data_IF_344541291953
#
_entry.id   IF_344541291953
#
_cell.length_a   1.000
_cell.length_b   1.000
_cell.length_c   1.000
_cell.angle_alpha   90.00
_cell.angle_beta   90.00
_cell.angle_gamma   90.00
#
_symmetry.space_group_name_H-M   'P 1'
#
loop_
_entity.id
_entity.type
_entity.pdbx_description
1 polymer ?
#
# COMPACT_ATOMS: atom_id res chain seq x y z
N UNK A 1 31.54 78.35 -66.11
CA UNK A 1 30.48 79.42 -66.13
C UNK A 1 29.10 78.57 -67.05
N UNK A 2 27.71 78.77 -66.35
CA UNK A 2 26.57 78.62 -67.57
C UNK A 2 26.81 77.42 -68.50
N UNK A 3 25.38 76.70 -68.67
CA UNK A 3 25.52 76.06 -69.96
C UNK A 3 25.37 74.76 -69.58
N UNK A 4 24.61 73.53 -70.80
CA UNK A 4 23.16 74.04 -71.09
C UNK A 4 22.25 72.57 -71.25
N UNK A 5 21.29 72.78 -71.91
CA UNK A 5 20.07 71.83 -71.75
C UNK A 5 19.77 71.62 -73.14
N UNK A 6 19.00 70.50 -73.63
CA UNK A 6 18.65 69.65 -74.63
C UNK A 6 19.60 69.31 -75.72
N UNK A 7 18.97 68.59 -76.80
CA UNK A 7 17.72 67.44 -77.17
C UNK A 7 17.69 66.59 -77.60
N UNK A 8 16.15 65.81 -78.18
CA UNK A 8 15.64 65.23 -79.12
C UNK A 8 16.46 64.51 -80.06
N UNK A 9 15.77 63.20 -80.01
CA UNK A 9 15.28 62.41 -81.11
C UNK A 9 14.57 61.22 -80.73
N UNK A 10 13.00 61.79 -81.08
CA UNK A 10 11.94 61.91 -82.34
C UNK A 10 11.91 60.29 -82.38
N UNK A 11 10.77 59.71 -81.79
CA UNK A 11 9.07 59.34 -82.51
C UNK A 11 9.41 58.57 -83.68
N UNK A 12 8.67 57.04 -83.03
CA UNK A 12 7.59 56.08 -83.77
C UNK A 12 7.55 55.17 -82.94
N UNK A 13 6.25 54.49 -82.39
CA UNK A 13 5.25 54.01 -82.63
C UNK A 13 4.53 52.93 -83.14
N UNK A 14 3.98 51.89 -82.64
CA UNK A 14 2.89 51.57 -82.33
C UNK A 14 2.38 50.66 -81.05
N UNK A 15 1.09 50.71 -80.79
CA UNK A 15 0.29 50.37 -79.10
C UNK A 15 -0.26 49.36 -79.25
N UNK A 16 -1.30 48.91 -78.06
CA UNK A 16 -1.91 47.71 -78.02
C UNK A 16 -1.07 46.36 -78.06
N UNK A 17 -1.69 44.96 -77.53
CA UNK A 17 -2.23 45.34 -75.94
C UNK A 17 -2.27 43.64 -75.35
N UNK A 18 -2.61 42.97 -74.71
CA UNK A 18 -3.07 43.62 -73.13
C UNK A 18 -3.09 42.54 -72.41
N UNK A 19 -3.83 42.51 -71.28
CA UNK A 19 -4.04 41.51 -69.50
C UNK A 19 -2.60 41.42 -68.92
N UNK A 20 -2.89 41.58 -67.34
CA UNK A 20 -2.17 40.81 -66.44
C UNK A 20 -2.62 39.63 -66.64
N UNK A 21 -1.43 38.76 -66.07
CA UNK A 21 -2.01 36.86 -65.02
C UNK A 21 -0.30 37.44 -63.76
N UNK A 22 -0.66 36.96 -63.07
CA UNK A 22 0.46 36.96 -62.27
C UNK A 22 0.00 35.56 -61.39
N UNK A 23 1.55 34.65 -61.30
CA UNK A 23 1.93 33.47 -60.90
C UNK A 23 3.02 34.20 -59.55
N UNK A 24 3.60 33.35 -58.21
CA UNK A 24 4.54 33.38 -57.75
C UNK A 24 5.60 32.65 -58.11
N UNK A 25 6.77 32.25 -57.66
CA UNK A 25 6.87 31.36 -57.00
C UNK A 25 8.95 31.61 -56.38
N UNK A 26 10.01 30.58 -56.21
CA UNK A 26 10.62 31.58 -54.76
C UNK A 26 12.52 31.56 -55.20
N UNK A 27 13.04 32.28 -54.32
CA UNK A 27 14.79 32.37 -54.18
C UNK A 27 15.40 31.17 -53.86
N UNK A 28 15.96 30.61 -54.09
CA UNK A 28 16.85 29.10 -53.46
C UNK A 28 18.12 29.81 -51.71
N UNK A 29 17.16 29.30 -50.71
CA UNK A 29 18.02 29.32 -49.77
C UNK A 29 19.28 29.08 -49.89
N UNK A 30 20.12 29.20 -48.69
CA UNK A 30 21.93 29.19 -48.47
C UNK A 30 22.15 27.59 -48.13
N UNK A 31 23.04 27.28 -48.78
CA UNK A 31 22.90 25.48 -47.81
C UNK A 31 23.16 25.23 -46.54
N UNK A 32 22.60 24.51 -45.89
CA UNK A 32 22.39 24.27 -44.09
C UNK A 32 23.78 23.16 -44.09
N UNK A 33 24.46 23.76 -43.00
CA UNK A 33 25.36 22.85 -42.42
C UNK A 33 24.39 21.86 -41.59
N UNK A 34 24.75 20.54 -41.64
CA UNK A 34 24.69 19.94 -40.81
C UNK A 34 25.66 19.99 -40.11
N UNK A 35 24.64 20.39 -38.76
CA UNK A 35 25.26 19.87 -36.96
C UNK A 35 24.82 18.43 -37.26
N UNK A 36 25.60 18.04 -36.88
CA UNK A 36 25.94 16.79 -36.35
C UNK A 36 25.51 16.31 -35.35
N UNK A 37 24.01 15.93 -35.29
CA UNK A 37 23.06 16.13 -34.43
C UNK A 37 23.62 15.37 -32.84
N UNK A 38 23.58 16.08 -31.62
CA UNK A 38 24.52 15.81 -30.44
C UNK A 38 24.97 14.65 -29.91
N UNK A 39 25.64 13.68 -30.34
CA UNK A 39 25.73 12.71 -29.85
C UNK A 39 26.10 12.80 -28.49
N UNK A 40 25.22 12.49 -27.66
CA UNK A 40 25.51 11.80 -26.29
C UNK A 40 24.26 12.12 -25.45
N UNK A 41 22.94 11.70 -26.35
CA UNK A 41 21.91 11.29 -25.41
C UNK A 41 22.64 9.87 -24.56
N UNK A 42 22.97 10.24 -23.16
CA UNK A 42 23.72 9.16 -23.14
C UNK A 42 22.83 8.29 -22.48
N UNK A 43 23.02 7.05 -22.65
CA UNK A 43 21.81 5.81 -22.29
C UNK A 43 22.96 5.78 -20.48
N UNK A 44 21.15 6.18 -20.04
CA UNK A 44 21.28 6.62 -18.39
C UNK A 44 21.11 4.83 -17.60
N UNK A 45 22.62 5.00 -17.13
CA UNK A 45 23.37 3.61 -16.72
C UNK A 45 22.35 3.95 -15.19
N UNK A 46 22.21 2.78 -14.57
CA UNK A 46 21.41 2.34 -13.60
C UNK A 46 22.30 1.22 -12.68
N UNK A 47 22.26 1.12 -11.45
CA UNK A 47 22.90 0.26 -10.96
C UNK A 47 21.91 -0.76 -11.02
N UNK A 48 22.04 -2.25 -10.90
CA UNK A 48 21.00 -3.62 -11.45
C UNK A 48 20.09 -3.66 -10.07
N UNK A 49 19.33 -4.63 -10.40
CA UNK A 49 18.36 -4.12 -8.95
C UNK A 49 18.55 -5.55 -8.66
N UNK A 50 18.73 -5.59 -7.05
CA UNK A 50 19.04 -6.66 -6.21
C UNK A 50 19.61 -6.26 -4.93
N UNK A 51 19.99 -7.67 -4.42
CA UNK A 51 21.44 -7.43 -3.30
C UNK A 51 22.93 -7.24 -3.71
N UNK A 52 23.52 -6.14 -2.78
CA UNK A 52 25.11 -6.01 -2.82
C UNK A 52 25.53 -6.36 -1.86
N UNK A 53 27.08 -6.58 -1.66
CA UNK A 53 27.86 -6.87 -0.50
C UNK A 53 29.08 -6.06 -0.22
N UNK A 54 29.63 -5.97 0.48
CA UNK A 54 31.29 -5.64 0.62
C UNK A 54 32.20 -6.22 -0.24
N UNK A 55 32.61 -5.73 -1.16
CA UNK A 55 33.57 -6.55 -1.78
C UNK A 55 35.06 -6.90 -1.33
N UNK A 56 35.43 -8.13 -0.87
CA UNK A 56 35.90 -8.59 0.11
C UNK A 56 36.50 -10.27 0.70
N UNK A 57 37.16 -10.66 1.00
CA UNK A 57 37.64 -12.16 2.00
C UNK A 57 35.99 -12.62 2.15
N UNK A 58 35.35 -11.82 2.66
CA UNK A 58 34.09 -12.38 3.51
C UNK A 58 32.75 -12.16 2.23
N UNK A 59 33.02 -11.36 0.94
CA UNK A 59 31.60 -11.11 0.36
C UNK A 59 31.20 -11.94 -0.56
N UNK A 60 31.20 -13.63 -0.19
CA UNK A 60 30.36 -15.02 -0.28
C UNK A 60 29.22 -14.88 1.10
N UNK A 61 29.71 -14.90 2.02
CA UNK A 61 29.13 -14.80 3.43
C UNK A 61 28.43 -13.89 3.63
N UNK A 62 28.73 -12.60 3.08
CA UNK A 62 28.00 -11.02 3.34
C UNK A 62 26.79 -11.60 2.45
N UNK A 63 27.13 -11.96 1.10
CA UNK A 63 26.37 -11.94 0.31
C UNK A 63 24.66 -13.37 0.59
N UNK A 64 25.39 -14.40 0.98
CA UNK A 64 24.10 -15.46 1.70
C UNK A 64 23.73 -14.99 2.46
N UNK A 65 24.53 -14.02 3.82
CA UNK A 65 23.90 -13.88 5.17
C UNK A 65 22.45 -12.75 4.78
N UNK A 66 22.27 -11.89 3.39
CA UNK A 66 21.19 -10.75 2.72
C UNK A 66 21.83 -9.58 2.11
N UNK A 67 23.16 -9.48 1.95
CA UNK A 67 23.92 -8.47 1.85
C UNK A 67 23.86 -7.14 2.29
N UNK A 68 24.78 -5.89 1.98
CA UNK A 68 24.89 -4.89 3.00
C UNK A 68 23.63 -3.94 2.30
N UNK A 69 23.10 -4.12 1.10
CA UNK A 69 22.69 -2.65 0.51
C UNK A 69 21.77 -3.61 -0.55
N UNK A 70 20.86 -3.58 -0.69
CA UNK A 70 19.34 -4.16 -1.75
C UNK A 70 18.94 -2.52 -2.43
N UNK A 71 18.95 -2.58 -3.59
CA UNK A 71 18.81 -1.66 -4.79
C UNK A 71 17.30 -1.77 -5.45
N UNK A 72 16.70 -1.47 -5.27
CA UNK A 72 15.54 -1.32 -6.84
C UNK A 72 14.82 -0.30 -6.90
N UNK A 73 15.57 0.32 -7.90
CA UNK A 73 15.11 1.78 -8.70
C UNK A 73 14.16 1.76 -9.44
N UNK A 74 13.67 0.49 -10.22
CA UNK A 74 12.25 0.53 -10.52
C UNK A 74 10.88 0.52 -9.27
N UNK A 75 11.06 -0.58 -8.49
CA UNK A 75 10.32 -0.16 -7.33
C UNK A 75 10.24 0.77 -6.33
N UNK A 76 11.31 1.65 -6.53
CA UNK A 76 11.43 2.87 -6.16
C UNK A 76 12.52 2.35 -4.55
N UNK A 77 12.56 1.55 -3.86
CA UNK A 77 13.39 1.08 -2.63
C UNK A 77 14.66 1.17 -3.34
N UNK A 78 15.49 1.39 -1.91
CA UNK A 78 17.00 1.30 -1.30
C UNK A 78 16.77 0.91 -0.04
N UNK A 79 17.64 -0.77 0.50
CA UNK A 79 17.12 -1.18 1.62
C UNK A 79 18.66 -1.79 2.45
N UNK A 80 19.21 -1.18 3.62
CA UNK A 80 20.35 -2.20 4.26
C UNK A 80 19.76 -3.08 5.20
N UNK A 81 20.61 -2.99 6.07
CA UNK A 81 20.66 -3.36 7.26
C UNK A 81 19.70 -2.52 8.45
N UNK A 82 18.62 -2.61 8.90
CA UNK A 82 17.75 -2.02 9.68
C UNK A 82 17.32 -0.82 9.43
N UNK A 83 17.22 -0.46 8.05
CA UNK A 83 17.24 0.51 7.67
C UNK A 83 16.34 0.70 5.85
N UNK A 84 15.46 1.12 5.49
CA UNK A 84 14.39 0.86 4.31
C UNK A 84 14.15 2.72 4.21
N UNK A 85 13.98 2.58 2.42
CA UNK A 85 14.51 3.82 2.33
C UNK A 85 13.60 3.94 0.63
N UNK A 86 12.59 4.76 0.81
CA UNK A 86 11.61 4.66 -0.66
C UNK A 86 11.92 6.26 -1.51
N UNK A 87 12.07 6.06 -2.70
CA UNK A 87 12.93 6.79 -3.38
C UNK A 87 12.03 8.34 -3.74
N UNK A 88 12.09 8.99 -3.52
CA UNK A 88 11.09 9.84 -4.47
C UNK A 88 11.89 10.76 -5.65
N UNK A 89 12.82 10.76 -6.38
CA UNK A 89 13.55 11.24 -6.97
C UNK A 89 14.99 10.94 -7.29
N UNK A 90 15.29 10.17 -9.13
CA UNK A 90 16.11 10.18 -9.04
C UNK A 90 17.10 11.21 -9.98
N UNK A 91 18.32 11.77 -9.88
CA UNK A 91 18.99 12.87 -10.74
C UNK A 91 19.90 11.98 -11.58
N UNK A 92 20.24 12.46 -12.84
CA UNK A 92 21.69 11.97 -13.50
C UNK A 92 22.88 12.78 -13.32
N UNK A 93 23.65 12.47 -12.82
CA UNK A 93 25.00 13.67 -12.35
C UNK A 93 26.12 13.63 -13.31
N UNK A 94 25.88 12.13 -14.23
CA UNK A 94 27.16 11.82 -15.30
C UNK A 94 26.41 10.48 -16.06
N UNK A 95 27.39 10.24 -17.01
CA UNK A 95 27.25 9.12 -17.42
C UNK A 95 27.22 7.34 -16.81
N UNK A 96 27.74 7.71 -15.47
CA UNK A 96 28.50 6.79 -14.72
C UNK A 96 27.92 6.66 -12.98
N UNK A 97 26.81 7.89 -12.94
CA UNK A 97 27.13 8.39 -11.82
C UNK A 97 26.00 9.29 -11.35
N UNK A 98 25.29 8.97 -10.17
CA UNK A 98 23.32 9.26 -10.03
C UNK A 98 23.29 9.70 -8.55
N UNK A 99 22.64 10.48 -8.28
CA UNK A 99 21.62 11.02 -6.72
C UNK A 99 20.28 10.89 -6.96
N UNK A 100 20.07 9.70 -5.54
CA UNK A 100 18.83 9.52 -5.21
C UNK A 100 18.10 10.20 -4.15
N UNK A 101 17.63 10.52 -4.25
CA UNK A 101 16.46 11.81 -2.77
C UNK A 101 15.24 10.57 -2.44
N UNK A 102 15.28 10.36 -1.31
CA UNK A 102 14.42 9.49 -0.55
C UNK A 102 14.00 9.70 0.73
N UNK A 103 12.77 8.94 1.19
CA UNK A 103 12.37 9.05 2.61
C UNK A 103 12.93 7.72 3.56
N UNK A 104 13.68 7.47 4.36
CA UNK A 104 14.21 6.55 4.99
C UNK A 104 13.04 6.57 6.35
N UNK A 105 12.54 5.20 6.73
CA UNK A 105 12.72 4.64 7.82
C UNK A 105 14.10 3.63 8.72
N UNK A 106 14.69 4.56 10.11
CA UNK A 106 15.91 4.12 10.05
C UNK A 106 15.77 4.15 11.47
N UNK A 107 15.82 2.91 12.34
CA UNK A 107 15.31 2.59 13.04
C UNK A 107 16.40 3.08 14.51
N UNK A 108 17.62 2.45 14.23
CA UNK A 108 18.74 2.77 15.15
C UNK A 108 19.04 4.68 15.04
N UNK A 109 18.60 5.08 13.73
CA UNK A 109 18.69 6.47 13.92
C UNK A 109 17.63 7.37 15.00
N UNK A 110 16.27 6.60 14.45
CA UNK A 110 15.10 7.33 15.21
C UNK A 110 15.37 7.12 16.72
N UNK A 111 16.10 6.14 17.14
CA UNK A 111 16.30 5.59 18.43
C UNK A 111 17.25 6.84 19.20
N UNK A 112 18.24 6.91 18.73
CA UNK A 112 19.13 8.14 18.38
C UNK A 112 19.05 9.41 18.56
N UNK A 113 17.76 9.67 18.12
CA UNK A 113 18.11 11.24 17.71
C UNK A 113 16.94 11.93 18.72
N UNK A 114 16.09 11.16 19.29
CA UNK A 114 15.49 11.29 20.03
C UNK A 114 14.64 10.56 21.05
N UNK A 115 15.32 9.72 21.97
CA UNK A 115 14.46 8.70 22.67
C UNK A 115 13.52 8.82 23.85
N UNK A 116 13.16 10.61 23.52
CA UNK A 116 11.53 10.47 24.30
C UNK A 116 10.80 10.68 24.21
N UNK A 117 10.71 10.95 22.59
CA UNK A 117 9.65 10.85 21.58
C UNK A 117 8.60 9.93 21.26
N UNK A 118 7.73 9.27 21.96
CA UNK A 118 6.79 8.39 22.20
C UNK A 118 6.54 8.20 20.73
N UNK A 119 6.72 8.63 19.64
CA UNK A 119 6.28 8.09 18.36
C UNK A 119 7.81 8.21 17.45
N UNK A 120 8.35 7.78 18.27
CA UNK A 120 10.54 7.37 17.28
C UNK A 120 10.32 6.58 16.39
N UNK A 121 9.64 5.59 16.41
CA UNK A 121 9.57 4.53 15.63
C UNK A 121 8.94 4.78 14.22
N UNK A 122 8.49 6.14 14.06
CA UNK A 122 7.42 6.44 13.12
C UNK A 122 7.96 7.64 12.42
N UNK A 123 9.12 8.16 12.82
CA UNK A 123 9.84 8.75 12.30
C UNK A 123 11.04 8.12 10.72
N UNK A 124 11.03 9.90 10.29
CA UNK A 124 10.88 9.45 8.87
C UNK A 124 12.14 10.75 8.38
N UNK A 125 13.04 10.15 7.96
CA UNK A 125 14.34 10.84 7.65
C UNK A 125 14.53 11.11 6.04
N UNK A 126 14.69 12.76 5.64
CA UNK A 126 14.85 13.02 3.99
C UNK A 126 16.21 12.90 3.94
N UNK A 127 16.73 11.71 3.26
CA UNK A 127 17.79 11.35 2.90
C UNK A 127 18.57 11.29 1.11
N UNK A 128 19.32 11.66 1.09
CA UNK A 128 20.23 11.47 -0.41
C UNK A 128 21.13 10.53 -0.37
N UNK A 129 21.10 9.45 -1.41
CA UNK A 129 22.54 8.75 -1.48
C UNK A 129 22.89 8.89 -3.07
N UNK A 130 24.21 9.49 -2.95
CA UNK A 130 25.40 9.23 -4.04
C UNK A 130 25.44 7.57 -4.69
N UNK A 131 25.20 7.51 -5.75
CA UNK A 131 25.95 6.15 -6.74
C UNK A 131 26.61 6.37 -7.87
N UNK A 132 27.71 5.91 -7.90
CA UNK A 132 29.13 6.02 -8.78
C UNK A 132 29.24 4.76 -9.48
N UNK A 133 29.04 4.23 -10.46
CA UNK A 133 29.83 2.90 -11.60
C UNK A 133 31.59 2.73 -10.88
N UNK A 134 31.98 1.54 -10.45
CA UNK A 134 33.21 1.15 -10.94
C UNK A 134 33.55 0.64 -11.66
N UNK A 135 32.78 -0.60 -11.88
CA UNK A 135 32.43 -1.75 -13.07
C UNK A 135 31.40 -2.50 -13.35
N UNK A 136 30.93 -3.17 -13.70
CA UNK A 136 30.33 -3.72 -14.45
C UNK A 136 28.95 -4.04 -13.10
N UNK A 137 29.72 -4.55 -11.92
CA UNK A 137 29.19 -5.57 -10.98
C UNK A 137 29.45 -5.28 -9.88
N UNK A 138 30.59 -3.69 -9.57
CA UNK A 138 30.86 -2.92 -8.14
C UNK A 138 30.34 -0.90 -8.58
N UNK A 139 29.78 -0.99 -8.05
CA UNK A 139 29.42 -0.04 -7.20
C UNK A 139 30.27 0.95 -6.00
N UNK A 140 30.41 2.75 -5.98
CA UNK A 140 30.48 2.97 -5.05
C UNK A 140 29.18 4.22 -4.83
N UNK A 141 28.92 3.73 -3.10
CA UNK A 141 27.76 4.02 -2.50
C UNK A 141 28.32 5.18 -1.31
N UNK A 142 27.45 6.48 -1.47
CA UNK A 142 27.58 7.34 0.15
C UNK A 142 26.40 7.79 0.48
N UNK A 143 25.32 7.12 1.33
CA UNK A 143 24.10 7.89 2.26
C UNK A 143 24.31 8.86 2.98
N UNK A 144 23.68 9.97 3.31
CA UNK A 144 23.48 10.31 3.98
C UNK A 144 22.89 10.08 5.20
N UNK A 145 23.04 10.57 6.90
CA UNK A 145 22.29 10.46 7.93
C UNK A 145 21.86 11.09 8.70
N UNK A 146 20.33 11.82 8.67
CA UNK A 146 20.00 12.93 9.21
C UNK A 146 20.42 14.21 8.82
N UNK A 147 20.23 13.60 6.86
CA UNK A 147 20.52 15.19 6.19
C UNK A 147 22.12 15.56 6.42
N UNK A 148 22.88 14.50 6.91
CA UNK A 148 24.59 15.18 7.00
C UNK A 148 25.49 13.66 5.95
N UNK A 149 26.02 14.17 5.08
CA UNK A 149 27.11 13.09 4.39
C UNK A 149 28.43 13.60 5.33
N UNK A 150 28.24 12.53 6.43
CA UNK A 150 29.60 12.29 7.22
C UNK A 150 30.04 11.33 6.96
N UNK A 151 29.94 10.36 6.35
CA UNK A 151 30.40 8.93 6.59
C UNK A 151 31.03 9.05 4.64
N UNK A 152 32.28 8.27 4.65
CA UNK A 152 33.39 7.97 3.58
C UNK A 152 32.55 7.48 2.60
N UNK A 153 32.65 7.44 1.07
CA UNK A 153 32.10 6.61 0.13
C UNK A 153 32.61 5.03 0.18
N UNK A 154 31.88 4.24 0.38
CA UNK A 154 32.17 2.69 0.69
C UNK A 154 32.13 2.17 -1.07
N UNK A 155 32.35 0.77 -1.01
CA UNK A 155 32.14 0.35 -1.68
C UNK A 155 31.66 -1.36 -1.26
N UNK A 156 30.56 -1.44 -2.91
CA UNK A 156 29.42 -2.61 -2.65
C UNK A 156 29.41 -3.09 -4.14
N UNK A 157 29.50 -4.48 -3.83
CA UNK A 157 29.80 -5.42 -5.07
C UNK A 157 28.34 -6.32 -5.44
N UNK A 158 27.89 -6.23 -6.48
CA UNK A 158 25.94 -7.18 -7.14
C UNK A 158 26.26 -8.47 -6.39
N UNK A 159 25.73 -8.82 -6.17
CA UNK A 159 25.70 -10.55 -5.14
C UNK A 159 25.50 -11.82 -6.26
N UNK A 160 25.70 -13.00 -5.94
CA UNK A 160 25.71 -13.87 -7.01
C UNK A 160 24.32 -14.07 -7.54
N UNK A 161 24.22 -14.84 -9.01
CA UNK A 161 22.55 -15.08 -9.16
C UNK A 161 22.00 -15.83 -8.33
N UNK A 162 22.65 -16.73 -7.34
CA UNK A 162 22.05 -17.66 -6.41
C UNK A 162 21.51 -16.74 -5.50
N UNK A 163 22.04 -15.66 -4.67
CA UNK A 163 21.51 -14.77 -3.73
C UNK A 163 20.16 -13.92 -4.30
N UNK A 164 20.51 -13.68 -6.17
CA UNK A 164 19.52 -12.91 -6.64
C UNK A 164 18.36 -13.58 -7.04
N UNK A 165 18.40 -14.69 -6.68
CA UNK A 165 17.04 -15.64 -7.05
C UNK A 165 16.19 -15.78 -5.77
N UNK A 166 16.87 -15.80 -4.37
CA UNK A 166 16.45 -16.05 -3.33
C UNK A 166 16.10 -15.19 -2.89
N UNK A 167 16.27 -13.63 -3.27
CA UNK A 167 15.65 -12.87 -2.49
C UNK A 167 14.54 -12.60 -3.56
N UNK A 168 14.17 -12.96 -4.87
CA UNK A 168 13.65 -13.22 -5.40
C UNK A 168 12.16 -13.58 -5.36
N UNK A 169 12.20 -14.92 -5.13
CA UNK A 169 11.57 -15.73 -4.56
C UNK A 169 10.80 -15.48 -3.24
N UNK A 170 11.87 -14.95 -2.13
CA UNK A 170 11.44 -14.53 -0.97
C UNK A 170 10.26 -13.42 -1.14
N UNK A 171 10.54 -12.42 -1.93
CA UNK A 171 9.68 -11.34 -2.07
C UNK A 171 8.48 -11.76 -2.35
N UNK A 172 8.26 -12.64 -3.84
CA UNK A 172 7.34 -13.11 -4.10
C UNK A 172 6.48 -13.73 -3.00
N UNK A 173 6.72 -14.79 -2.19
CA UNK A 173 6.18 -15.44 -0.78
C UNK A 173 5.93 -14.48 -0.17
N UNK A 174 6.55 -13.19 0.45
CA UNK A 174 6.19 -12.36 1.24
C UNK A 174 5.08 -11.33 0.29
N UNK A 175 4.89 -11.04 -0.69
CA UNK A 175 4.20 -10.60 -1.33
C UNK A 175 2.48 -11.82 -1.73
N UNK A 176 2.84 -12.94 -1.54
CA UNK A 176 1.72 -13.68 -1.87
C UNK A 176 0.97 -13.73 -0.29
N UNK A 177 1.69 -13.72 0.55
CA UNK A 177 1.53 -13.79 2.21
C UNK A 177 0.67 -13.24 2.46
N UNK A 178 1.16 -11.27 2.39
CA UNK A 178 0.95 -10.39 2.55
C UNK A 178 -0.55 -10.35 1.80
N UNK A 179 -0.88 -10.36 0.63
CA UNK A 179 -1.48 -10.65 0.21
C UNK A 179 -2.94 -11.08 0.57
N UNK A 180 -2.31 -12.88 1.05
CA UNK A 180 -3.68 -13.64 1.63
C UNK A 180 -3.88 -13.06 2.84
N UNK A 181 -3.16 -12.42 3.51
CA UNK A 181 -3.32 -11.98 4.87
C UNK A 181 -4.49 -10.47 4.56
N UNK A 182 -4.13 -10.43 3.88
CA UNK A 182 -5.38 -8.87 3.08
C UNK A 182 -6.48 -9.43 2.88
N UNK A 183 -6.53 -10.38 1.99
CA UNK A 183 -7.54 -10.98 1.36
C UNK A 183 -8.62 -11.66 2.75
N UNK A 184 -8.02 -12.40 3.52
CA UNK A 184 -8.47 -13.37 5.00
C UNK A 184 -9.18 -11.94 5.71
N UNK A 185 -8.12 -10.91 5.96
CA UNK A 185 -8.53 -10.05 6.56
C UNK A 185 -10.03 -8.88 6.12
N UNK A 186 -9.66 -8.86 4.66
CA UNK A 186 -11.45 -8.19 4.05
C UNK A 186 -12.46 -9.22 4.25
N UNK A 187 -12.12 -10.89 4.10
CA UNK A 187 -12.98 -11.86 4.31
C UNK A 187 -13.98 -12.11 5.72
N UNK A 188 -13.05 -11.89 6.86
CA UNK A 188 -13.71 -11.48 8.08
C UNK A 188 -14.34 -10.04 8.44
N UNK A 189 -13.93 -9.11 7.64
CA UNK A 189 -14.64 -7.91 7.58
C UNK A 189 -16.16 -8.07 7.05
N UNK A 190 -16.03 -8.93 5.82
CA UNK A 190 -17.19 -8.77 5.22
C UNK A 190 -18.10 -10.08 6.05
N UNK A 191 -17.86 -10.85 6.33
CA UNK A 191 -18.30 -12.08 7.21
C UNK A 191 -19.40 -11.82 8.20
N UNK A 192 -18.17 -10.86 9.23
CA UNK A 192 -18.97 -10.00 10.81
C UNK A 192 -20.24 -9.80 10.25
N UNK A 193 -21.08 -9.91 10.98
CA UNK A 193 -22.25 -8.83 11.70
C UNK A 193 -21.67 -7.48 12.02
N UNK A 194 -22.85 -6.70 11.94
CA UNK A 194 -22.36 -5.33 12.23
C UNK A 194 -22.73 -4.81 13.70
N UNK A 195 -21.98 -4.31 14.41
CA UNK A 195 -22.05 -3.99 15.97
C UNK A 195 -23.20 -3.41 16.22
N UNK A 196 -23.93 -3.89 17.22
CA UNK A 196 -25.01 -3.23 17.84
C UNK A 196 -26.18 -4.64 18.09
N UNK A 197 -27.37 -3.86 18.42
CA UNK A 197 -28.32 -4.53 18.86
C UNK A 197 -29.30 -5.35 17.58
N UNK A 198 -29.49 -6.75 18.31
CA UNK A 198 -30.01 -7.42 17.56
C UNK A 198 -31.40 -7.51 18.18
N UNK A 199 -32.18 -8.28 17.32
CA UNK A 199 -33.44 -8.69 18.28
C UNK A 199 -34.19 -10.33 17.15
N UNK A 200 -34.56 -11.36 17.59
CA UNK A 200 -35.21 -12.17 16.38
C UNK A 200 -36.95 -11.64 16.09
N UNK A 201 -37.09 -12.17 14.42
CA UNK A 201 -38.07 -10.83 14.51
C UNK A 201 -39.42 -12.02 14.39
N UNK A 202 -40.58 -10.82 14.43
CA UNK A 202 -42.11 -11.31 15.53
C UNK A 202 -42.38 -9.88 15.39
N UNK A 203 -44.07 -10.54 16.31
CA UNK A 203 -44.78 -9.22 16.38
C UNK A 203 -44.37 -8.26 17.68
N UNK A 204 -43.68 -8.67 18.61
CA UNK A 204 -43.03 -7.96 19.74
C UNK A 204 -41.53 -7.21 19.22
N UNK A 205 -41.10 -7.40 18.03
CA UNK A 205 -39.69 -7.40 17.35
C UNK A 205 -39.19 -5.77 18.17
N UNK A 206 -40.06 -4.79 17.83
CA UNK A 206 -39.82 -3.37 18.20
C UNK A 206 -39.41 -3.27 19.63
N UNK A 207 -40.45 -4.33 20.60
CA UNK A 207 -40.62 -3.56 22.12
C UNK A 207 -38.95 -4.90 22.59
N UNK A 208 -38.45 -5.92 21.74
CA UNK A 208 -37.59 -6.82 22.16
C UNK A 208 -36.70 -5.78 21.79
N UNK A 209 -36.09 -5.13 20.90
CA UNK A 209 -35.37 -4.06 20.73
C UNK A 209 -35.02 -3.21 21.37
N UNK A 210 -35.93 -2.18 21.71
CA UNK A 210 -36.16 -1.47 23.04
C UNK A 210 -35.60 -1.63 24.48
N UNK A 211 -36.09 -3.04 24.50
CA UNK A 211 -35.47 -3.24 25.83
C UNK A 211 -34.16 -4.36 25.77
N UNK A 212 -33.56 -4.26 24.72
CA UNK A 212 -32.71 -5.05 24.53
C UNK A 212 -32.09 -6.25 24.66
N UNK A 213 -33.09 -7.05 25.37
CA UNK A 213 -33.38 -8.41 25.56
C UNK A 213 -33.52 -9.23 24.75
N UNK A 214 -33.20 -9.22 23.49
CA UNK A 214 -32.61 -10.46 22.75
C UNK A 214 -30.88 -10.80 22.71
N UNK A 215 -30.09 -10.23 22.01
CA UNK A 215 -28.74 -10.32 21.65
C UNK A 215 -28.35 -9.16 20.70
N UNK A 216 -26.94 -8.32 21.63
CA UNK A 216 -26.07 -7.36 21.29
C UNK A 216 -24.96 -7.93 20.84
N UNK A 217 -24.42 -7.55 19.69
CA UNK A 217 -23.03 -8.11 19.09
C UNK A 217 -22.14 -6.99 19.01
N UNK A 218 -20.91 -6.88 19.51
CA UNK A 218 -20.08 -6.07 19.68
C UNK A 218 -18.55 -6.92 19.54
N UNK A 219 -18.44 -6.84 18.57
CA UNK A 219 -17.32 -7.62 17.83
C UNK A 219 -15.64 -6.47 18.21
N UNK A 220 -16.11 -5.24 17.70
CA UNK A 220 -14.99 -4.67 18.63
C UNK A 220 -14.59 -4.22 19.74
N UNK A 221 -15.49 -4.58 20.83
CA UNK A 221 -15.24 -4.62 22.61
C UNK A 221 -14.98 -5.74 22.64
N UNK A 222 -15.08 -6.98 21.50
CA UNK A 222 -14.85 -8.69 21.99
C UNK A 222 -15.94 -9.01 22.67
N UNK A 223 -17.32 -8.77 22.63
CA UNK A 223 -18.51 -9.44 23.79
C UNK A 223 -19.45 -9.85 22.40
N UNK A 224 -19.96 -10.48 23.18
CA UNK A 224 -21.95 -10.88 22.63
C UNK A 224 -22.76 -11.15 24.07
N UNK A 225 -23.25 -10.22 23.87
CA UNK A 225 -24.56 -10.31 25.04
C UNK A 225 -25.90 -10.30 24.78
N UNK A 226 -26.59 -11.69 25.55
CA UNK A 226 -27.84 -12.39 24.86
C UNK A 226 -28.70 -12.09 26.09
N UNK A 227 -29.74 -12.52 25.99
CA UNK A 227 -30.99 -12.61 27.49
C UNK A 227 -30.71 -13.38 28.80
N UNK A 228 -29.54 -13.89 28.24
CA UNK A 228 -29.03 -14.95 29.65
C UNK A 228 -27.85 -15.11 29.51
N UNK A 229 -26.63 -14.89 28.45
CA UNK A 229 -24.68 -15.04 28.82
C UNK A 229 -24.61 -13.80 28.25
N UNK A 230 -23.48 -13.40 29.20
CA UNK A 230 -22.15 -12.71 28.27
C UNK A 230 -21.51 -13.41 27.83
N UNK A 231 -21.06 -13.49 26.73
CA UNK A 231 -20.09 -14.43 26.00
C UNK A 231 -18.62 -12.96 25.63
N UNK A 232 -17.33 -13.30 25.93
CA UNK A 232 -16.49 -12.69 25.77
C UNK A 232 -15.79 -13.69 24.34
N UNK A 233 -15.63 -12.95 23.11
CA UNK A 233 -14.71 -13.40 22.09
C UNK A 233 -13.17 -13.28 22.46
N UNK A 234 -12.77 -14.86 22.31
CA UNK A 234 -11.49 -15.18 22.06
C UNK A 234 -10.98 -14.95 20.66
N UNK A 235 -11.17 -15.64 20.06
CA UNK A 235 -10.72 -15.87 18.64
C UNK A 235 -11.77 -15.85 17.72
N UNK A 236 -11.89 -15.51 16.41
CA UNK A 236 -12.78 -15.48 15.08
C UNK A 236 -12.13 -15.99 13.65
N UNK A 237 -12.61 -16.92 13.12
CA UNK A 237 -12.48 -17.58 12.12
C UNK A 237 -13.25 -17.55 10.80
N UNK A 238 -13.38 -16.89 9.62
CA UNK A 238 -14.60 -17.11 8.19
C UNK A 238 -14.24 -18.94 8.36
N UNK A 239 -15.17 -19.32 8.42
CA UNK A 239 -15.45 -21.14 7.64
C UNK A 239 -15.99 -20.86 6.39
N UNK A 240 -16.86 -19.86 5.98
CA UNK A 240 -17.49 -19.62 4.50
C UNK A 240 -17.38 -18.79 4.71
N UNK A 241 -17.66 -18.14 3.27
CA UNK A 241 -17.28 -16.49 2.85
C UNK A 241 -19.17 -15.46 3.92
N UNK A 242 -20.03 -16.25 4.33
CA UNK A 242 -20.82 -15.41 4.94
C UNK A 242 -21.17 -16.19 6.04
N UNK A 243 -19.58 -16.66 6.81
CA UNK A 243 -19.93 -17.50 8.14
C UNK A 243 -18.78 -17.67 8.94
N UNK A 244 -19.05 -16.56 9.72
CA UNK A 244 -17.96 -16.60 11.26
C UNK A 244 -18.15 -17.59 12.36
N UNK A 245 -17.42 -18.55 12.68
CA UNK A 245 -17.33 -18.81 13.74
C UNK A 245 -16.34 -18.39 15.09
N UNK A 246 -16.50 -18.65 15.97
CA UNK A 246 -16.52 -17.83 16.91
C UNK A 246 -15.94 -18.76 18.30
N UNK A 247 -14.50 -18.49 19.00
CA UNK A 247 -14.38 -19.09 20.00
C UNK A 247 -14.78 -18.29 21.04
N UNK A 248 -15.65 -18.49 21.98
CA UNK A 248 -15.92 -17.42 23.24
C UNK A 248 -16.16 -18.01 24.80
N UNK A 249 -15.43 -17.55 25.50
CA UNK A 249 -15.93 -18.05 27.23
C UNK A 249 -17.23 -16.91 27.40
N UNK A 250 -18.17 -17.93 27.41
CA UNK A 250 -19.47 -17.35 28.33
C UNK A 250 -19.77 -17.80 29.61
N UNK A 251 -20.51 -16.73 29.94
CA UNK A 251 -20.75 -16.45 31.55
C UNK A 251 -22.13 -16.16 31.64
N UNK A 252 -23.06 -17.01 32.34
CA UNK A 252 -24.42 -16.83 33.06
C UNK A 252 -24.81 -15.50 33.59
N UNK A 253 -26.04 -14.73 32.90
CA UNK A 253 -26.19 -13.82 33.61
C UNK A 253 -27.17 -13.69 34.30
N UNK A 254 -27.62 -13.23 35.58
CA UNK A 254 -29.11 -13.08 36.14
C UNK A 254 -30.02 -12.91 35.26
N UNK A 255 -31.53 -13.90 34.69
CA UNK A 255 -31.98 -13.38 33.71
C UNK A 255 -33.13 -12.45 34.46
N UNK A 256 -33.13 -11.21 33.55
CA UNK A 256 -34.23 -10.27 34.10
C UNK A 256 -35.55 -10.53 34.26
N UNK A 257 -36.18 -11.91 33.50
CA UNK A 257 -37.24 -12.17 32.92
C UNK A 257 -37.53 -13.90 32.82
N UNK A 258 -38.32 -14.62 33.59
CA UNK A 258 -38.48 -15.86 33.27
C UNK A 258 -38.88 -16.18 32.55
N UNK A 259 -39.77 -15.92 31.25
CA UNK A 259 -39.43 -15.97 29.99
C UNK A 259 -38.12 -16.55 28.92
N UNK A 260 -37.48 -15.39 29.60
CA UNK A 260 -36.02 -15.38 28.62
C UNK A 260 -35.68 -17.02 28.20
N UNK A 261 -35.03 -17.29 27.14
CA UNK A 261 -34.85 -18.54 26.92
C UNK A 261 -33.14 -18.73 26.92
N UNK A 262 -32.79 -19.44 28.08
CA UNK A 262 -31.58 -19.63 28.67
C UNK A 262 -30.83 -20.16 27.85
N UNK A 263 -29.98 -19.75 27.06
CA UNK A 263 -28.93 -20.03 26.00
C UNK A 263 -28.14 -20.82 26.37
N UNK A 264 -28.04 -21.30 27.53
CA UNK A 264 -27.18 -22.87 28.29
C UNK A 264 -28.29 -23.16 29.46
N UNK A 265 -27.79 -24.46 29.37
CA UNK A 265 -28.46 -25.15 30.77
C UNK A 265 -27.32 -25.42 31.74
N UNK A 266 -27.82 -25.56 32.99
CA UNK A 266 -26.71 -25.22 34.26
C UNK A 266 -25.76 -26.16 34.30
N UNK A 267 -26.31 -27.11 34.34
CA UNK A 267 -25.36 -28.40 34.53
C UNK A 267 -24.06 -28.89 33.49
N UNK A 268 -23.61 -27.90 32.50
CA UNK A 268 -22.33 -28.67 31.78
C UNK A 268 -21.80 -27.14 31.27
N UNK A 269 -21.11 -27.14 32.49
CA UNK A 269 -20.01 -25.95 32.51
C UNK A 269 -18.54 -26.12 32.44
N UNK A 270 -18.25 -26.21 31.34
CA UNK A 270 -17.13 -26.68 30.73
C UNK A 270 -16.38 -27.28 29.96
N UNK A 271 -17.02 -26.84 28.64
CA UNK A 271 -16.91 -27.02 27.58
C UNK A 271 -16.62 -25.39 26.80
N UNK A 272 -15.89 -24.99 26.02
CA UNK A 272 -15.94 -23.68 25.45
C UNK A 272 -16.66 -23.03 24.39
N UNK A 273 -17.80 -22.22 24.43
CA UNK A 273 -18.37 -22.29 23.35
C UNK A 273 -18.15 -22.04 22.17
N UNK A 274 -18.39 -22.40 20.99
CA UNK A 274 -17.94 -21.96 20.03
C UNK A 274 -19.22 -21.74 19.46
N UNK A 275 -20.03 -19.92 19.50
CA UNK A 275 -21.09 -19.81 18.50
C UNK A 275 -20.20 -19.51 17.00
N UNK A 276 -21.24 -20.00 16.19
CA UNK A 276 -21.62 -19.67 14.85
C UNK A 276 -22.51 -18.50 14.22
N UNK A 277 -21.73 -17.15 13.79
CA UNK A 277 -23.23 -16.50 12.93
C UNK A 277 -22.53 -16.73 11.68
N UNK A 278 -23.71 -17.08 10.87
CA UNK A 278 -24.11 -16.43 9.50
C UNK A 278 -24.72 -15.12 8.85
N UNK A 279 -23.90 -14.24 8.08
CA UNK A 279 -24.90 -13.30 7.70
C UNK A 279 -25.61 -13.70 6.61
N UNK A 280 -26.97 -13.09 6.64
CA UNK A 280 -28.03 -13.22 5.56
C UNK A 280 -28.19 -12.37 4.66
N UNK A 281 -27.87 -10.86 5.55
CA UNK A 281 -27.57 -9.62 4.95
C UNK A 281 -27.24 -8.50 5.99
N UNK A 282 -26.95 -7.55 5.91
CA UNK A 282 -26.09 -6.01 6.37
C UNK A 282 -26.90 -6.04 7.42
N UNK A 283 -28.67 -6.45 7.78
CA UNK A 283 -29.22 -6.82 8.37
C UNK A 283 -29.89 -7.74 9.40
N UNK A 284 -29.16 -8.61 8.54
CA UNK A 284 -30.45 -10.08 9.33
C UNK A 284 -28.64 -11.36 9.33
N UNK A 285 -28.90 -11.96 10.51
CA UNK A 285 -28.21 -13.38 10.88
C UNK A 285 -28.32 -13.88 11.18
N UNK A 286 -27.96 -15.10 11.23
CA UNK A 286 -28.19 -16.45 11.92
C UNK A 286 -26.97 -16.53 12.96
N UNK A 287 -27.32 -17.21 14.34
CA UNK A 287 -26.96 -17.48 15.32
C UNK A 287 -27.12 -19.07 15.87
N UNK A 288 -26.02 -20.19 15.48
CA UNK A 288 -25.86 -20.91 16.32
C UNK A 288 -25.53 -21.09 17.31
N UNK A 289 -25.02 -22.06 18.45
CA UNK A 289 -24.30 -22.55 19.42
C UNK A 289 -23.75 -24.12 18.79
N UNK A 290 -22.32 -24.13 18.62
CA UNK A 290 -21.90 -25.43 18.99
C UNK A 290 -21.63 -26.19 20.06
N UNK A 291 -21.83 -26.84 19.88
CA UNK A 291 -21.75 -27.77 21.42
C UNK A 291 -21.23 -29.34 21.08
N UNK A 292 -20.52 -29.89 21.65
CA UNK A 292 -19.43 -31.36 21.44
C UNK A 292 -18.96 -31.27 19.66
N UNK A 293 -18.77 -29.98 19.63
CA UNK A 293 -18.50 -30.33 17.65
C UNK A 293 -19.85 -30.11 17.34
N UNK A 294 -20.78 -30.57 17.42
CA UNK A 294 -22.30 -30.21 16.55
C UNK A 294 -23.24 -28.78 16.98
N UNK A 295 -24.08 -28.31 15.87
CA UNK A 295 -24.68 -27.17 16.04
C UNK A 295 -26.53 -27.88 16.65
N UNK A 296 -27.09 -26.71 17.67
CA UNK A 296 -27.69 -26.46 18.53
C UNK A 296 -29.59 -25.85 18.26
N UNK A 297 -29.43 -27.08 16.94
CA UNK A 297 -30.77 -26.84 16.33
C UNK A 297 -30.90 -26.15 14.77
N UNK A 298 -31.52 -25.51 14.56
CA UNK A 298 -31.92 -24.72 12.97
C UNK A 298 -31.19 -23.55 13.29
N UNK A 299 -30.52 -23.11 14.41
CA UNK A 299 -30.17 -21.55 14.72
C UNK A 299 -31.29 -20.41 14.95
N UNK A 300 -30.94 -19.34 15.49
CA UNK A 300 -31.93 -18.49 16.00
C UNK A 300 -31.30 -17.33 14.61
N UNK A 301 -32.70 -16.78 13.75
CA UNK A 301 -32.22 -15.87 12.93
C UNK A 301 -32.58 -14.48 13.66
N UNK A 302 -32.15 -13.81 13.76
CA UNK A 302 -32.06 -12.18 14.27
C UNK A 302 -31.73 -11.43 12.98
N UNK A 303 -32.51 -9.90 13.10
CA UNK A 303 -32.87 -9.35 12.38
C UNK A 303 -32.01 -8.06 13.24
N UNK A 304 -31.02 -6.65 12.95
CA UNK A 304 -30.74 -5.36 13.63
C UNK A 304 -31.84 -4.91 13.52
N UNK A 305 -31.60 -3.92 15.12
CA UNK A 305 -32.74 -3.03 15.26
C UNK A 305 -32.94 -1.59 14.53
N UNK A 306 -33.70 -0.89 14.86
CA UNK A 306 -33.66 0.30 13.84
C UNK A 306 -33.04 1.09 14.63
N UNK A 307 -31.96 2.44 13.63
CA UNK A 307 -31.01 2.97 13.45
C UNK A 307 -31.05 4.56 14.89
N UNK A 308 -32.68 4.22 15.58
CA UNK A 308 -33.13 4.58 17.02
C UNK A 308 -32.50 4.16 18.14
N UNK A 309 -32.72 2.78 17.69
CA UNK A 309 -32.22 2.11 19.31
C UNK A 309 -30.53 1.68 18.80
N UNK A 310 -30.11 1.86 17.83
CA UNK A 310 -28.62 1.79 17.61
C UNK A 310 -27.84 2.87 18.23
N UNK A 311 -28.63 3.81 18.26
CA UNK A 311 -27.80 5.50 18.93
C UNK A 311 -28.28 5.49 20.67
N UNK A 312 -29.41 4.57 20.74
CA UNK A 312 -29.66 4.77 22.33
C UNK A 312 -29.24 3.98 22.97
N UNK A 313 -28.36 2.86 22.49
CA UNK A 313 -27.30 2.02 22.83
C UNK A 313 -25.84 2.68 22.63
N UNK A 314 -25.45 3.44 21.70
CA UNK A 314 -24.24 3.84 21.79
C UNK A 314 -23.68 4.93 21.79
N UNK A 315 -24.44 5.61 23.35
CA UNK A 315 -24.77 6.67 24.17
C UNK A 315 -24.93 7.19 25.16
#
# INVERSE_FOLDING_TARGET
>A
MQGGFLNQNRTKLFTLMLMLAALLLPCPGPAAYAQEAARNAFDKWRPKAGVYAEPGKTFRASCDEGGGLTINLREKSVSGYEWGCGVKKITDLGPDSLKVEMVCNDYNLAQNVNPRDPDWENRKFNEVMFVKKIDDVTISVQKSLNGKLKDAPWREAYCPLKTQRALAEATLRAKADAKQKTDLEQALKDAHPRDGVYAAAGPNFEERCAKFNDTIVTFSEKSITTASNICKIEQTRVQLPDTVRIGADCALQAAPDPNAVSVQNVDTTLDHENLMFKKIDDKTVVLWIIKDGHFTGDGRKLSYCSDQVQRAYAG
#
